data_IF_320010596904
#
_entry.id   IF_320010596904
#
_cell.length_a   1.000
_cell.length_b   1.000
_cell.length_c   1.000
_cell.angle_alpha   90.00
_cell.angle_beta   90.00
_cell.angle_gamma   90.00
#
_symmetry.space_group_name_H-M   'P 1'
#
loop_
_entity.id
_entity.type
_entity.pdbx_description
1 polymer ?
#
# COMPACT_ATOMS: atom_id res chain seq x y z
N UNK A 1 20.00 10.22 10.81
CA UNK A 1 19.47 8.60 11.34
C UNK A 1 21.20 7.86 10.89
N UNK A 2 21.57 7.24 12.40
CA UNK A 2 22.41 6.67 12.28
C UNK A 2 22.52 5.22 12.07
N UNK A 3 22.40 4.51 10.98
CA UNK A 3 22.54 3.02 10.23
C UNK A 3 23.41 2.41 11.10
N UNK A 4 23.24 1.19 12.15
CA UNK A 4 23.98 0.57 12.87
C UNK A 4 24.12 -0.53 12.21
N UNK A 5 25.32 -1.08 11.48
CA UNK A 5 25.56 -2.79 11.14
C UNK A 5 26.93 -3.55 11.73
N UNK A 6 26.53 -4.46 12.29
CA UNK A 6 27.20 -5.35 13.24
C UNK A 6 26.58 -7.16 12.11
N UNK A 7 27.82 -7.62 12.83
CA UNK A 7 27.36 -9.35 12.85
C UNK A 7 26.08 -9.61 14.00
N UNK A 8 25.94 -10.51 13.79
CA UNK A 8 24.60 -10.91 14.94
C UNK A 8 25.65 -11.26 16.45
N UNK A 9 26.63 -11.82 16.68
CA UNK A 9 27.44 -12.17 18.02
C UNK A 9 27.37 -10.78 18.55
N UNK A 10 27.98 -9.84 17.76
CA UNK A 10 28.48 -8.72 18.25
C UNK A 10 26.97 -7.61 18.76
N UNK A 11 26.09 -7.57 18.12
CA UNK A 11 24.78 -6.80 18.12
C UNK A 11 23.94 -7.49 19.22
N UNK A 12 24.06 -8.62 19.86
CA UNK A 12 24.05 -9.20 20.93
C UNK A 12 24.54 -8.52 22.45
N UNK A 13 26.09 -8.47 21.78
CA UNK A 13 26.64 -8.23 22.78
C UNK A 13 26.66 -6.85 23.01
N UNK A 14 25.92 -5.94 22.44
CA UNK A 14 26.68 -4.35 22.43
C UNK A 14 25.60 -3.44 23.14
N UNK A 15 24.58 -4.04 24.09
CA UNK A 15 23.31 -3.51 25.06
C UNK A 15 22.93 -2.88 24.36
N UNK A 16 22.11 -2.73 23.59
CA UNK A 16 21.29 -1.78 22.88
C UNK A 16 20.17 -1.19 23.88
N UNK A 17 19.77 -0.32 24.19
CA UNK A 17 18.57 0.08 24.50
C UNK A 17 18.06 0.89 24.29
N UNK A 18 16.50 0.72 24.30
CA UNK A 18 15.32 1.59 23.71
C UNK A 18 15.63 2.99 24.68
N UNK A 19 15.26 4.46 23.79
CA UNK A 19 15.00 5.14 24.48
C UNK A 19 14.23 6.14 24.37
N UNK A 20 13.09 6.23 24.30
CA UNK A 20 11.84 7.58 23.47
C UNK A 20 12.06 9.09 24.34
N UNK A 21 12.08 9.20 22.97
CA UNK A 21 12.97 10.80 23.22
C UNK A 21 11.91 12.10 22.39
N UNK A 22 10.63 11.55 22.18
CA UNK A 22 9.69 12.58 21.61
C UNK A 22 7.93 12.52 21.83
N UNK A 23 8.23 12.91 23.82
CA UNK A 23 6.74 12.97 23.66
C UNK A 23 6.02 14.48 23.21
N UNK A 24 5.18 14.45 23.19
CA UNK A 24 3.43 13.32 23.54
C UNK A 24 3.55 12.91 22.39
N UNK A 25 3.66 10.88 22.11
CA UNK A 25 3.41 10.42 21.24
C UNK A 25 2.79 9.22 21.25
N UNK A 26 2.03 8.54 20.28
CA UNK A 26 1.03 7.14 20.65
C UNK A 26 1.89 6.41 21.44
N UNK A 27 1.25 5.07 22.05
CA UNK A 27 1.87 4.29 22.75
C UNK A 27 2.46 3.05 21.93
N UNK A 28 2.63 2.64 20.59
CA UNK A 28 3.28 2.14 19.79
C UNK A 28 4.81 2.80 19.20
N UNK A 29 5.16 2.00 19.40
CA UNK A 29 6.78 2.22 18.34
C UNK A 29 7.60 0.86 17.86
N UNK A 30 8.56 1.24 16.70
CA UNK A 30 9.21 0.25 16.02
C UNK A 30 10.34 0.53 15.75
N UNK A 31 11.20 -0.68 16.06
CA UNK A 31 13.03 -0.71 15.97
C UNK A 31 12.87 -1.28 14.82
N UNK A 32 12.98 -0.97 13.42
CA UNK A 32 13.22 -1.59 12.06
C UNK A 32 14.57 -2.42 12.42
N UNK A 33 14.90 -3.41 12.04
CA UNK A 33 16.08 -4.25 12.41
C UNK A 33 16.02 -4.87 10.32
N UNK A 34 17.45 -4.93 9.85
CA UNK A 34 17.37 -5.89 8.62
C UNK A 34 18.09 -6.82 9.32
N UNK A 35 17.99 -7.94 8.58
CA UNK A 35 19.53 -9.45 8.85
C UNK A 35 19.37 -9.36 7.32
N UNK A 36 20.56 -9.90 7.42
CA UNK A 36 20.99 -9.99 5.96
C UNK A 36 21.99 -11.56 6.33
N UNK A 37 21.41 -12.53 5.35
CA UNK A 37 21.78 -13.93 6.06
C UNK A 37 22.53 -14.29 4.59
N UNK A 38 23.54 -15.08 4.53
CA UNK A 38 24.21 -15.89 3.23
C UNK A 38 24.34 -17.34 3.44
N UNK A 39 23.39 -18.14 2.59
CA UNK A 39 23.39 -19.78 3.20
C UNK A 39 25.36 -20.45 2.79
N UNK A 40 25.41 -21.11 3.88
CA UNK A 40 26.84 -21.76 3.67
C UNK A 40 26.94 -22.82 2.23
N UNK A 41 25.55 -23.31 1.66
CA UNK A 41 25.34 -23.82 0.48
C UNK A 41 25.32 -23.50 -0.64
N UNK A 42 25.24 -22.00 -0.99
CA UNK A 42 25.30 -21.49 -1.46
C UNK A 42 26.10 -19.62 -1.82
N UNK A 43 27.25 -19.73 -1.29
CA UNK A 43 27.32 -18.72 -1.32
C UNK A 43 27.14 -17.60 -1.92
N UNK A 44 27.03 -17.41 -3.01
CA UNK A 44 25.75 -16.31 -4.18
C UNK A 44 24.62 -15.58 -3.70
N UNK A 45 24.05 -16.15 -2.95
CA UNK A 45 22.70 -15.89 -2.76
C UNK A 45 22.37 -14.95 -1.36
N UNK A 46 22.21 -13.99 -1.47
CA UNK A 46 22.04 -12.82 -0.37
C UNK A 46 20.29 -12.99 0.22
N UNK A 47 20.43 -13.43 1.35
CA UNK A 47 18.61 -13.47 1.20
C UNK A 47 18.69 -12.10 2.32
N UNK A 48 17.59 -11.09 2.50
CA UNK A 48 17.72 -10.03 3.39
C UNK A 48 16.26 -9.88 3.68
N UNK A 49 16.02 -9.78 5.02
CA UNK A 49 14.48 -9.73 5.50
C UNK A 49 14.56 -9.14 6.52
N UNK A 50 13.26 -7.72 6.50
CA UNK A 50 13.20 -6.30 7.75
C UNK A 50 12.24 -7.25 7.95
N UNK A 51 12.53 -6.91 9.85
CA UNK A 51 11.70 -6.88 10.39
C UNK A 51 11.28 -5.47 11.81
N UNK A 52 10.66 -5.80 12.63
CA UNK A 52 9.79 -4.23 13.00
C UNK A 52 9.25 -5.05 14.56
N UNK A 53 10.55 -4.66 15.52
CA UNK A 53 10.50 -5.44 17.08
C UNK A 53 9.33 -4.23 17.85
N UNK A 54 8.05 -4.47 18.05
CA UNK A 54 7.40 -3.77 18.59
C UNK A 54 8.14 -2.97 19.63
N UNK A 55 7.94 -2.00 20.25
CA UNK A 55 8.23 -1.38 21.61
C UNK A 55 6.41 -0.66 22.02
N UNK A 56 5.96 -1.05 23.13
CA UNK A 56 4.64 -0.46 23.60
C UNK A 56 5.46 0.74 24.72
N UNK A 57 5.35 2.14 24.31
CA UNK A 57 5.58 2.92 25.62
C UNK A 57 4.54 3.16 26.50
N UNK A 58 5.14 2.53 27.98
CA UNK A 58 3.71 2.96 29.02
C UNK A 58 3.57 4.59 29.24
N UNK A 59 2.30 4.71 29.55
CA UNK A 59 1.71 6.30 29.91
C UNK A 59 1.67 7.33 28.59
N UNK A 60 2.33 6.80 27.13
CA UNK A 60 1.76 7.46 25.95
C UNK A 60 0.22 7.06 25.37
N UNK A 61 0.11 7.96 24.87
CA UNK A 61 -1.45 8.13 23.87
C UNK A 61 -2.17 6.94 23.55
N UNK A 62 -2.60 6.41 23.41
CA UNK A 62 -3.32 5.32 22.50
C UNK A 62 -3.51 5.52 21.06
N UNK A 63 -2.60 4.76 20.63
CA UNK A 63 -3.03 4.87 18.85
C UNK A 63 -3.81 4.45 18.39
N UNK A 64 -4.56 5.37 17.53
CA UNK A 64 -6.00 5.24 16.85
C UNK A 64 -5.59 4.80 15.31
N UNK A 65 -6.94 3.83 14.88
CA UNK A 65 -6.43 3.43 13.35
C UNK A 65 -6.83 4.81 12.49
N UNK A 66 -6.08 4.75 11.40
CA UNK A 66 -6.54 5.43 9.97
C UNK A 66 -8.06 5.19 9.53
N UNK A 67 -8.51 6.20 9.10
CA UNK A 67 -10.21 6.78 8.86
C UNK A 67 -9.75 6.94 7.40
N UNK A 68 -11.20 6.32 6.40
CA UNK A 68 -10.99 7.05 5.34
C UNK A 68 -11.74 8.20 5.72
N UNK A 69 -11.25 9.52 4.59
CA UNK A 69 -11.55 10.73 4.58
C UNK A 69 -12.53 11.24 3.67
N UNK A 70 -13.13 12.43 4.12
CA UNK A 70 -14.68 12.69 4.12
C UNK A 70 -14.82 13.21 2.60
N UNK A 71 -14.31 13.64 2.02
CA UNK A 71 -14.18 14.34 0.70
C UNK A 71 -14.16 13.32 -0.49
N UNK A 72 -13.33 12.14 -0.68
CA UNK A 72 -13.58 11.49 -1.90
C UNK A 72 -14.92 10.97 -1.89
N UNK A 73 -15.43 10.20 -3.45
CA UNK A 73 -16.80 10.02 -3.80
C UNK A 73 -16.86 8.35 -3.44
N UNK A 74 -15.79 8.03 -3.31
CA UNK A 74 -15.60 6.66 -3.68
C UNK A 74 -16.73 5.54 -4.41
N UNK A 75 -16.33 6.50 -5.98
CA UNK A 75 -16.42 5.54 -7.31
C UNK A 75 -15.20 6.32 -8.10
N UNK A 76 -15.09 4.74 -8.67
CA UNK A 76 -13.99 5.31 -9.77
C UNK A 76 -15.05 4.70 -11.46
N UNK A 77 -15.05 5.48 -12.41
CA UNK A 77 -15.49 5.91 -13.25
C UNK A 77 -14.75 5.14 -14.67
N UNK A 78 -15.16 3.85 -15.48
CA UNK A 78 -13.80 3.46 -16.26
C UNK A 78 -14.57 3.29 -17.63
N UNK A 79 -13.75 3.24 -18.14
CA UNK A 79 -13.93 3.18 -19.89
C UNK A 79 -13.56 1.36 -19.98
N UNK A 80 -14.23 0.52 -20.62
CA UNK A 80 -13.81 -1.00 -20.96
C UNK A 80 -12.45 -0.27 -21.71
N UNK A 81 -11.09 -1.55 -21.28
CA UNK A 81 -9.98 -1.61 -21.69
C UNK A 81 -8.87 -0.17 -21.76
N UNK A 82 -9.85 0.81 -21.67
CA UNK A 82 -8.54 2.09 -20.80
C UNK A 82 -8.36 2.03 -19.56
N UNK A 83 -7.05 2.33 -19.67
CA UNK A 83 -6.41 1.88 -18.78
C UNK A 83 -6.50 3.43 -17.60
N UNK A 84 -7.29 3.65 -16.17
CA UNK A 84 -7.71 4.48 -15.85
C UNK A 84 -7.26 4.86 -14.27
N UNK A 85 -6.37 6.03 -14.44
CA UNK A 85 -5.96 6.36 -12.95
C UNK A 85 -6.63 6.40 -11.96
N UNK A 86 -6.40 5.54 -10.87
CA UNK A 86 -7.17 6.35 -9.21
C UNK A 86 -6.39 7.91 -8.97
N UNK A 87 -7.03 8.08 -8.29
CA UNK A 87 -7.09 9.89 -7.62
C UNK A 87 -7.60 9.86 -6.27
N UNK A 88 -6.86 10.60 -5.45
CA UNK A 88 -7.28 11.37 -3.96
C UNK A 88 -9.04 11.81 -4.32
N UNK A 89 -9.18 11.97 -5.37
CA UNK A 89 -11.32 12.32 -5.50
C UNK A 89 -11.55 10.87 -5.65
N UNK A 90 -10.96 9.61 -5.40
CA UNK A 90 -11.95 8.46 -5.59
C UNK A 90 -11.56 7.95 -4.35
N UNK A 91 -10.44 7.58 -3.51
CA UNK A 91 -9.80 7.27 -2.44
C UNK A 91 -9.17 7.94 -1.54
N UNK A 92 -9.38 8.06 -0.70
CA UNK A 92 -8.21 8.98 0.26
C UNK A 92 -8.67 8.57 2.02
N UNK A 93 -7.75 8.94 2.50
CA UNK A 93 -7.38 8.21 4.20
C UNK A 93 -6.87 9.61 4.88
N UNK A 94 -7.15 9.64 6.34
CA UNK A 94 -6.57 10.22 7.15
C UNK A 94 -6.36 9.62 8.43
N UNK A 95 -4.92 10.47 9.31
CA UNK A 95 -5.04 9.87 10.78
C UNK A 95 -3.99 11.24 11.16
N UNK A 96 -4.56 10.84 12.50
CA UNK A 96 -4.39 12.44 13.54
C UNK A 96 -2.54 11.90 13.97
N UNK A 97 -2.24 10.81 13.93
CA UNK A 97 -0.82 10.38 14.24
C UNK A 97 -0.02 10.15 13.24
N UNK A 98 -0.20 10.32 12.36
CA UNK A 98 0.86 9.42 10.82
C UNK A 98 0.38 10.79 9.71
N UNK A 99 1.11 11.41 9.45
CA UNK A 99 1.35 12.36 8.16
C UNK A 99 0.87 12.14 6.99
N UNK A 100 -0.34 12.25 5.87
CA UNK A 100 -0.88 11.32 4.68
C UNK A 100 0.24 10.89 3.76
N UNK A 101 1.17 11.56 3.77
CA UNK A 101 2.45 10.99 2.40
C UNK A 101 2.97 9.98 3.33
N UNK A 102 3.06 9.39 4.47
CA UNK A 102 3.21 8.17 4.94
C UNK A 102 2.13 7.22 4.86
N UNK A 103 0.74 7.30 4.73
CA UNK A 103 0.10 6.09 4.89
C UNK A 103 0.10 5.46 3.72
N UNK A 104 -0.01 4.22 3.41
CA UNK A 104 0.19 2.70 2.63
C UNK A 104 -1.46 2.42 2.55
N UNK A 105 -1.59 2.42 1.57
CA UNK A 105 -3.02 1.64 0.88
C UNK A 105 -2.66 0.10 0.78
N UNK A 106 -3.57 -0.89 1.46
CA UNK A 106 -3.18 -2.03 1.29
C UNK A 106 -4.90 -2.62 0.03
N UNK A 107 -4.69 -3.40 -0.86
CA UNK A 107 -5.31 -3.62 -1.88
C UNK A 107 -6.29 -4.99 -0.80
N UNK A 108 -7.56 -4.90 0.24
CA UNK A 108 -8.03 -6.16 0.83
C UNK A 108 -8.80 -7.01 -0.38
N UNK A 109 -9.42 -6.26 -0.96
CA UNK A 109 -10.29 -7.18 -2.09
C UNK A 109 -9.89 -6.47 -3.27
N UNK A 110 -9.09 -7.24 -4.15
CA UNK A 110 -8.82 -6.63 -5.59
C UNK A 110 -10.01 -6.57 -6.49
N UNK A 111 -10.10 -6.22 -7.41
CA UNK A 111 -11.67 -6.26 -8.51
C UNK A 111 -11.49 -7.71 -9.12
N UNK A 112 -12.67 -8.08 -9.25
CA UNK A 112 -12.42 -9.76 -9.78
C UNK A 112 -12.19 -9.68 -11.30
N UNK A 113 -12.10 -8.83 -11.72
CA UNK A 113 -11.85 -8.87 -13.34
C UNK A 113 -10.44 -7.55 -13.89
N UNK A 114 -9.31 -7.76 -13.67
CA UNK A 114 -8.38 -6.87 -14.50
C UNK A 114 -7.91 -6.60 -13.15
N UNK A 115 -6.68 -5.42 -13.10
CA UNK A 115 -6.04 -5.39 -11.51
C UNK A 115 -5.51 -3.99 -11.62
N UNK A 116 -5.05 -3.89 -10.41
CA UNK A 116 -4.61 -2.21 -10.17
C UNK A 116 -3.33 -2.43 -10.35
N UNK A 117 -2.58 -1.67 -11.12
CA UNK A 117 -1.16 -1.24 -11.51
C UNK A 117 -0.41 -0.22 -11.03
N UNK A 118 1.22 0.16 -11.40
CA UNK A 118 1.77 0.90 -11.06
C UNK A 118 1.97 1.88 -12.28
N UNK A 119 1.56 3.25 -13.09
CA UNK A 119 1.98 3.41 -14.08
C UNK A 119 3.64 3.60 -14.65
N UNK A 120 4.23 3.68 -14.02
CA UNK A 120 5.64 3.25 -14.20
C UNK A 120 5.66 1.27 -14.95
N UNK A 121 4.88 0.23 -14.40
CA UNK A 121 4.78 -1.29 -15.20
C UNK A 121 3.91 -1.24 -14.57
N UNK A 122 2.48 -1.06 -15.93
CA UNK A 122 1.42 -1.33 -16.30
C UNK A 122 1.03 -3.10 -16.68
N UNK A 123 1.95 -3.57 -16.26
CA UNK A 123 1.82 -5.29 -16.72
C UNK A 123 1.81 -6.12 -15.44
N UNK A 124 2.10 -5.51 -14.34
CA UNK A 124 2.03 -5.98 -12.59
C UNK A 124 1.02 -5.85 -12.76
N UNK A 125 0.07 -6.19 -11.47
CA UNK A 125 -0.65 -6.23 -10.50
C UNK A 125 0.23 -5.73 -9.38
N UNK A 126 -0.39 -5.07 -8.87
CA UNK A 126 0.10 -4.32 -6.86
C UNK A 126 -0.94 -4.79 -6.00
N UNK A 127 -0.13 -4.98 -4.63
CA UNK A 127 -1.04 -5.10 -3.90
C UNK A 127 -1.16 -4.00 -2.32
N UNK A 128 -0.52 -2.81 -2.62
CA UNK A 128 -0.25 -2.19 -2.18
C UNK A 128 0.62 -1.21 -2.67
N UNK A 129 0.05 0.41 -2.69
CA UNK A 129 0.95 1.63 -2.61
C UNK A 129 0.53 2.72 -1.65
N UNK A 130 1.60 3.87 -1.81
CA UNK A 130 1.06 5.15 -0.76
C UNK A 130 0.41 6.09 -1.49
N UNK A 131 0.18 6.47 -0.46
CA UNK A 131 -0.81 8.02 -0.72
C UNK A 131 -0.30 8.92 -1.48
N UNK A 132 1.27 8.84 -1.34
CA UNK A 132 2.02 9.62 -2.86
C UNK A 132 1.74 9.20 -3.92
N UNK A 133 1.87 8.24 -3.74
CA UNK A 133 1.97 6.98 -5.22
C UNK A 133 0.21 7.55 -6.02
N UNK A 134 -0.63 7.74 -5.08
CA UNK A 134 -2.15 7.85 -5.63
C UNK A 134 -2.38 9.46 -6.15
N UNK A 135 -1.52 10.45 -4.78
CA UNK A 135 -1.63 11.89 -5.43
C UNK A 135 -1.39 12.44 -6.04
N UNK A 136 0.20 11.64 -6.95
CA UNK A 136 0.95 11.45 -8.20
C UNK A 136 0.74 10.71 -9.47
N UNK A 137 -0.19 10.25 -8.75
CA UNK A 137 -1.40 10.02 -9.64
C UNK A 137 -0.45 8.50 -10.46
N UNK A 138 -0.02 7.97 -10.09
CA UNK A 138 0.95 6.80 -10.05
C UNK A 138 0.35 5.46 -10.23
N UNK A 139 -0.76 5.12 -9.90
CA UNK A 139 -2.14 3.97 -9.77
C UNK A 139 -2.61 4.22 -10.74
N UNK A 140 -3.25 3.36 -11.01
CA UNK A 140 -4.07 2.98 -12.32
C UNK A 140 -4.35 1.82 -12.32
N UNK A 141 -6.22 1.33 -12.57
CA UNK A 141 -7.17 0.25 -12.66
C UNK A 141 -6.55 -0.34 -14.47
N UNK A 142 -6.09 -1.44 -14.40
CA UNK A 142 -5.90 -1.76 -15.90
C UNK A 142 -7.57 -2.55 -15.84
N UNK A 143 -8.19 -2.50 -16.41
CA UNK A 143 -9.11 -3.59 -17.20
C UNK A 143 -8.55 -4.75 -17.96
N UNK A 144 -9.60 -5.86 -17.96
CA UNK A 144 -9.17 -6.94 -18.91
C UNK A 144 -9.51 -6.87 -20.28
N UNK A 145 -8.57 -7.42 -21.17
CA UNK A 145 -9.22 -7.24 -22.65
C UNK A 145 -10.25 -8.55 -22.91
N UNK A 146 -11.40 -8.59 -22.21
CA UNK A 146 -12.47 -9.22 -22.22
C UNK A 146 -13.74 -8.23 -22.40
N UNK A 147 -14.85 -8.10 -23.64
CA UNK A 147 -15.63 -6.93 -23.77
C UNK A 147 -16.98 -7.81 -22.75
N UNK A 148 -17.63 -6.67 -22.30
CA UNK A 148 -18.98 -7.29 -21.62
C UNK A 148 -20.46 -6.23 -22.19
N UNK A 149 -21.07 -7.06 -22.88
CA UNK A 149 -22.46 -5.58 -23.39
C UNK A 149 -23.03 -4.86 -22.31
N UNK A 150 -22.79 -5.03 -21.19
CA UNK A 150 -23.17 -4.15 -20.47
C UNK A 150 -22.44 -3.50 -19.55
N UNK A 151 -23.13 -2.44 -18.59
CA UNK A 151 -21.98 -1.89 -17.57
C UNK A 151 -21.51 -2.93 -16.22
N UNK A 152 -20.73 -2.66 -15.63
CA UNK A 152 -19.87 -4.13 -14.90
C UNK A 152 -19.84 -2.63 -13.19
N UNK A 153 -20.44 -3.32 -12.38
CA UNK A 153 -20.29 -2.97 -11.35
C UNK A 153 -19.14 -3.56 -10.18
N UNK A 154 -17.81 -3.20 -9.92
CA UNK A 154 -17.61 -4.25 -8.84
C UNK A 154 -17.56 -3.10 -7.64
N UNK A 155 -16.95 -4.15 -6.41
CA UNK A 155 -16.53 -3.31 -4.88
C UNK A 155 -15.24 -3.94 -4.63
N UNK A 156 -14.52 -3.14 -4.81
CA UNK A 156 -12.71 -3.51 -4.42
C UNK A 156 -12.78 -2.13 -2.76
N UNK A 157 -12.24 -3.12 -2.26
CA UNK A 157 -12.25 -2.99 -0.85
C UNK A 157 -10.37 -2.49 -0.52
N UNK A 158 -9.90 -1.37 0.02
CA UNK A 158 -8.60 -0.95 0.53
C UNK A 158 -8.42 -1.02 2.03
N UNK A 159 -7.70 -1.13 2.57
CA UNK A 159 -6.91 -0.43 4.16
C UNK A 159 -6.03 0.35 3.99
N UNK A 160 -6.12 1.61 4.70
CA UNK A 160 -5.39 2.27 5.23
C UNK A 160 -4.32 1.90 6.17
N UNK A 161 -3.03 1.97 6.01
CA UNK A 161 -2.39 1.87 7.23
C UNK A 161 -1.45 2.36 7.74
N UNK A 162 -1.21 3.27 8.83
CA UNK A 162 -0.58 4.09 9.60
C UNK A 162 0.81 3.65 9.68
N UNK A 163 1.74 4.35 9.97
CA UNK A 163 3.53 4.57 10.62
C UNK A 163 3.62 3.68 11.72
N UNK A 164 2.40 3.15 12.23
CA UNK A 164 2.53 2.13 13.59
C UNK A 164 1.77 0.62 13.16
N UNK A 165 1.47 0.31 12.26
CA UNK A 165 0.89 -0.84 11.77
C UNK A 165 -0.90 -1.11 12.12
N UNK A 166 -1.25 -0.14 12.62
CA UNK A 166 -2.46 -0.15 12.38
C UNK A 166 -3.48 0.01 11.11
N UNK A 167 -4.42 -0.94 10.86
CA UNK A 167 -5.35 -0.71 9.83
C UNK A 167 -6.41 -0.52 9.99
N UNK A 168 -6.92 0.55 9.09
CA UNK A 168 -8.25 0.66 8.92
C UNK A 168 -9.23 -0.39 8.83
N UNK A 169 -10.74 0.43 9.30
CA UNK A 169 -11.66 -0.63 8.31
C UNK A 169 -11.66 -0.65 7.20
N UNK A 170 -12.52 -1.42 6.27
CA UNK A 170 -11.73 -1.44 4.78
C UNK A 170 -13.01 -0.32 4.27
N UNK A 171 -12.36 0.61 3.13
CA UNK A 171 -12.70 1.63 2.59
C UNK A 171 -12.60 1.53 1.66
N UNK A 172 -14.63 0.68 0.81
CA UNK A 172 -14.80 0.34 -0.18
C UNK A 172 -15.36 1.41 -1.08
N UNK A 173 -14.49 1.00 -2.62
CA UNK A 173 -14.45 2.11 -3.60
C UNK A 173 -15.63 1.23 -4.38
N UNK A 174 -16.35 2.00 -5.20
CA UNK A 174 -17.11 1.43 -6.25
C UNK A 174 -16.80 1.29 -7.77
N UNK A 175 -16.12 0.38 -8.69
CA UNK A 175 -15.46 0.76 -9.70
C UNK A 175 -16.84 0.01 -10.50
N UNK A 176 -16.70 1.37 -11.07
CA UNK A 176 -18.12 1.56 -12.48
C UNK A 176 -17.63 1.61 -13.60
N UNK A 177 -17.60 0.10 -14.59
CA UNK A 177 -17.13 0.12 -15.95
C UNK A 177 -17.90 0.02 -17.07
N UNK A 178 -18.25 1.48 -17.72
CA UNK A 178 -19.16 1.51 -19.08
C UNK A 178 -18.16 0.81 -19.89
N UNK A 179 -19.88 0.63 -21.20
CA UNK A 179 -19.41 -0.59 -22.08
C UNK A 179 -18.84 0.50 -23.20
N UNK A 180 -18.21 -0.17 -23.99
CA UNK A 180 -17.16 0.31 -25.18
C UNK A 180 -18.49 0.96 -26.40
N UNK A 181 -17.95 2.42 -26.39
CA UNK A 181 -18.98 3.16 -27.50
C UNK A 181 -18.38 2.72 -29.27
N UNK A 182 -17.72 1.79 -29.05
CA UNK A 182 -17.71 1.05 -30.70
C UNK A 182 -17.23 -0.55 -30.86
N UNK A 183 -17.79 -0.97 -31.56
CA UNK A 183 -17.40 -2.34 -32.17
C UNK A 183 -15.96 -2.48 -32.80
N UNK A 184 -15.04 -1.29 -32.98
CA UNK A 184 -13.76 -1.07 -33.77
C UNK A 184 -13.14 -1.97 -33.28
N UNK A 185 -12.32 -2.66 -34.19
CA UNK A 185 -11.50 -3.75 -33.77
C UNK A 185 -10.43 -2.98 -33.19
N UNK A 186 -9.73 -3.62 -31.84
CA UNK A 186 -9.28 -3.14 -31.33
C UNK A 186 -7.86 -4.24 -31.06
N UNK A 187 -6.58 -3.69 -31.08
CA UNK A 187 -4.92 -4.05 -31.11
C UNK A 187 -4.91 -4.07 -29.62
N UNK A 188 -4.25 -5.20 -28.92
CA UNK A 188 -4.02 -5.89 -27.57
C UNK A 188 -2.62 -6.05 -28.12
N UNK A 189 -1.50 -5.23 -27.56
CA UNK A 189 -0.04 -5.80 -27.30
C UNK A 189 0.43 -6.96 -26.13
N UNK A 190 0.32 -7.93 -26.30
CA UNK A 190 0.85 -8.78 -25.43
C UNK A 190 2.66 -8.90 -25.55
N UNK A 191 2.98 -8.17 -24.69
CA UNK A 191 4.77 -8.32 -24.53
C UNK A 191 4.78 -9.89 -23.31
#
# INVERSE_FOLDING_TARGET
>A
MRLLKANCADLLEMGIRYEHLSPPSPNADYIPLQVEYRSQDNRKQLQVQNIWIPVNISGAVPNTPPRAAFMPMFILEIDQFILTPLTTATLDAEDDETPKNKLVFKISKPPPEGYITHVDDQTKAITSFTWQDLHDLKIAYQPPNTSHPDRRNYEVEFQAIDSYFLSSTPIMVHFSIRTAETNSPRVSWNM
#
